data_IF_647624844621
#
_entry.id   IF_647624844621
#
_cell.length_a   1.000
_cell.length_b   1.000
_cell.length_c   1.000
_cell.angle_alpha   90.00
_cell.angle_beta   90.00
_cell.angle_gamma   90.00
#
_symmetry.space_group_name_H-M   'P 1'
#
loop_
_entity.id
_entity.type
_entity.pdbx_description
1 polymer ?
#
# COMPACT_ATOMS: atom_id res chain seq x y z
N UNK A 1 5.51 14.16 -36.82
CA UNK A 1 4.64 15.48 -35.89
C UNK A 1 4.89 14.77 -34.22
N UNK A 2 3.76 13.68 -34.15
CA UNK A 2 3.27 13.12 -32.86
C UNK A 2 4.97 12.92 -31.96
N UNK A 3 5.56 12.18 -32.92
CA UNK A 3 7.19 12.03 -31.51
C UNK A 3 8.02 13.25 -31.30
N UNK A 4 7.71 14.22 -32.37
CA UNK A 4 8.60 15.90 -31.42
C UNK A 4 7.61 16.58 -30.61
N UNK A 5 6.46 16.23 -30.55
CA UNK A 5 5.48 16.47 -29.54
C UNK A 5 5.83 15.66 -28.52
N UNK A 6 5.46 14.35 -28.29
CA UNK A 6 6.26 13.49 -27.63
C UNK A 6 7.74 13.93 -26.24
N UNK A 7 8.83 14.11 -27.54
CA UNK A 7 9.66 14.63 -27.10
C UNK A 7 10.13 16.06 -26.49
N UNK A 8 8.90 16.80 -26.66
CA UNK A 8 9.21 18.05 -26.12
C UNK A 8 8.56 17.96 -25.15
N UNK A 9 6.87 17.23 -24.10
CA UNK A 9 6.89 16.90 -23.23
C UNK A 9 7.44 16.17 -22.62
N UNK A 10 8.35 15.46 -22.88
CA UNK A 10 9.57 14.68 -21.84
C UNK A 10 10.48 15.21 -21.57
N UNK A 11 10.84 16.34 -22.07
CA UNK A 11 12.10 16.87 -21.60
C UNK A 11 11.50 18.46 -20.75
N UNK A 12 10.18 18.47 -21.18
CA UNK A 12 9.64 19.94 -20.30
C UNK A 12 9.06 18.83 -18.68
N UNK A 13 8.43 17.82 -18.74
CA UNK A 13 8.44 17.26 -17.89
C UNK A 13 10.10 16.80 -16.45
N UNK A 14 11.04 16.33 -16.76
CA UNK A 14 11.72 16.35 -16.85
C UNK A 14 12.18 17.55 -16.20
N UNK A 15 12.53 18.44 -16.76
CA UNK A 15 13.03 19.65 -16.13
C UNK A 15 12.43 20.38 -15.18
N UNK A 16 10.76 20.40 -15.14
CA UNK A 16 10.04 20.59 -13.97
C UNK A 16 10.17 19.81 -13.07
N UNK A 17 10.21 18.45 -12.88
CA UNK A 17 10.01 17.54 -11.85
C UNK A 17 11.98 17.72 -11.11
N UNK A 18 12.73 18.02 -11.84
CA UNK A 18 13.73 17.88 -11.42
C UNK A 18 14.06 19.20 -10.58
N UNK A 19 13.63 20.57 -11.05
CA UNK A 19 13.68 21.53 -10.58
C UNK A 19 12.71 21.73 -9.41
N UNK A 20 11.36 21.11 -9.19
CA UNK A 20 10.21 21.03 -8.51
C UNK A 20 10.14 20.48 -7.04
N UNK A 21 11.27 19.55 -7.40
CA UNK A 21 11.07 18.15 -6.50
C UNK A 21 11.63 18.85 -4.97
N UNK A 22 12.07 20.32 -4.97
CA UNK A 22 13.27 20.87 -3.79
C UNK A 22 11.74 21.71 -3.27
N UNK A 23 10.71 22.01 -4.15
CA UNK A 23 9.86 22.90 -3.23
C UNK A 23 8.05 22.12 -3.62
N UNK A 24 8.32 21.18 -2.79
CA UNK A 24 6.64 20.26 -2.96
C UNK A 24 5.46 21.11 -2.74
N UNK A 25 5.33 22.02 -1.83
CA UNK A 25 4.47 22.84 -1.96
C UNK A 25 3.84 23.57 -2.32
N UNK A 26 4.69 24.43 -3.36
CA UNK A 26 4.29 25.04 -4.36
C UNK A 26 4.20 24.46 -5.32
N UNK A 27 4.82 23.53 -5.99
CA UNK A 27 4.14 22.20 -6.98
C UNK A 27 2.80 22.21 -6.79
N UNK A 28 2.33 21.82 -5.42
CA UNK A 28 1.32 20.89 -5.21
C UNK A 28 -0.15 22.50 -5.19
N UNK A 29 0.12 23.42 -4.96
CA UNK A 29 -0.24 24.60 -5.04
C UNK A 29 -1.18 25.17 -6.52
N UNK A 30 0.05 24.94 -7.33
CA UNK A 30 -0.04 25.10 -8.72
C UNK A 30 -0.73 24.26 -9.97
N UNK A 31 -0.08 22.99 -9.52
CA UNK A 31 -1.12 21.87 -9.82
C UNK A 31 -2.51 21.51 -9.57
N UNK A 32 -2.70 21.96 -8.25
CA UNK A 32 -4.20 21.88 -7.71
C UNK A 32 -4.99 23.08 -8.77
N UNK A 33 -4.17 23.96 -8.68
CA UNK A 33 -5.15 24.97 -9.55
C UNK A 33 -5.12 24.87 -10.64
N UNK A 34 -4.10 24.30 -11.42
CA UNK A 34 -4.26 23.46 -12.88
C UNK A 34 -5.01 22.54 -12.78
N UNK A 35 -5.41 21.75 -12.18
CA UNK A 35 -6.87 20.46 -12.15
C UNK A 35 -8.44 21.65 -11.95
N UNK A 36 -8.26 22.49 -11.30
CA UNK A 36 -9.75 23.51 -11.14
C UNK A 36 -9.90 23.95 -12.32
N UNK A 37 -8.81 24.75 -12.96
CA UNK A 37 -9.35 25.46 -14.23
C UNK A 37 -9.52 24.28 -15.65
N UNK A 38 -8.65 23.65 -15.27
CA UNK A 38 -9.01 22.27 -16.25
C UNK A 38 -10.26 21.46 -16.22
N UNK A 39 -11.05 21.73 -15.35
CA UNK A 39 -11.75 20.85 -15.10
C UNK A 39 -13.21 22.42 -15.19
N UNK A 40 -12.98 23.35 -14.82
CA UNK A 40 -13.77 24.54 -15.51
C UNK A 40 -14.01 25.04 -16.72
N UNK A 41 -12.43 24.63 -17.42
CA UNK A 41 -12.32 24.55 -18.93
C UNK A 41 -13.44 23.36 -19.57
N UNK A 42 -13.12 22.29 -19.34
CA UNK A 42 -13.87 20.82 -19.65
C UNK A 42 -15.71 21.43 -19.70
N UNK A 43 -15.79 21.78 -18.39
CA UNK A 43 -17.71 22.46 -17.97
C UNK A 43 -17.72 23.88 -19.26
N UNK A 44 -17.52 24.74 -19.30
CA UNK A 44 -17.49 25.56 -20.56
C UNK A 44 -17.16 25.13 -21.78
N UNK A 45 -16.52 24.46 -22.42
CA UNK A 45 -16.22 23.24 -23.44
C UNK A 45 -17.90 22.31 -23.34
N UNK A 46 -18.31 21.80 -22.52
CA UNK A 46 -19.76 21.24 -22.71
C UNK A 46 -20.47 22.00 -22.83
N UNK A 47 -20.69 23.19 -22.28
CA UNK A 47 -21.83 24.61 -22.36
C UNK A 47 -21.74 25.34 -23.56
N UNK A 48 -20.41 24.81 -24.31
CA UNK A 48 -20.48 25.71 -25.82
C UNK A 48 -21.84 24.47 -26.69
N UNK A 49 -21.66 23.77 -26.18
CA UNK A 49 -23.19 22.69 -27.54
C UNK A 49 -23.94 22.69 -26.68
N UNK A 50 -25.02 23.55 -27.37
CA UNK A 50 -26.58 23.44 -27.12
C UNK A 50 -27.12 22.43 -26.71
N UNK A 51 -26.77 21.26 -27.66
CA UNK A 51 -27.23 19.93 -27.11
C UNK A 51 -27.07 19.14 -26.19
N UNK A 52 -25.71 20.04 -25.10
CA UNK A 52 -25.80 18.81 -23.89
C UNK A 52 -26.22 19.35 -22.66
N UNK A 53 -27.52 19.40 -22.84
CA UNK A 53 -28.46 19.46 -22.14
C UNK A 53 -28.03 18.22 -20.24
N UNK A 54 -28.24 18.57 -19.61
CA UNK A 54 -28.01 17.39 -18.36
C UNK A 54 -28.43 16.11 -18.46
N UNK A 55 -29.53 16.00 -19.21
CA UNK A 55 -29.52 14.11 -19.04
C UNK A 55 -28.55 13.67 -20.63
N UNK A 56 -28.42 14.47 -21.57
CA UNK A 56 -27.51 14.00 -22.56
C UNK A 56 -25.58 13.85 -22.25
N UNK A 57 -25.68 14.68 -21.50
CA UNK A 57 -24.14 15.00 -20.96
C UNK A 57 -24.14 13.73 -19.79
N UNK A 58 -25.05 13.20 -19.38
CA UNK A 58 -24.87 12.17 -18.13
C UNK A 58 -25.03 11.16 -18.94
N UNK A 59 -25.85 10.39 -20.08
CA UNK A 59 -25.47 9.47 -21.22
C UNK A 59 -24.50 9.14 -21.73
N UNK A 60 -23.83 10.00 -22.21
CA UNK A 60 -23.34 10.37 -22.84
C UNK A 60 -21.33 10.01 -21.95
N UNK A 61 -21.27 11.13 -20.90
CA UNK A 61 -20.51 10.58 -19.41
C UNK A 61 -20.37 8.60 -19.29
N UNK A 62 -21.98 8.08 -18.86
CA UNK A 62 -21.59 6.99 -18.73
C UNK A 62 -21.30 6.01 -20.02
N UNK A 63 -21.40 6.11 -21.46
CA UNK A 63 -20.83 5.42 -22.13
C UNK A 63 -19.97 5.68 -22.57
N UNK A 64 -18.57 6.77 -22.57
CA UNK A 64 -17.25 7.11 -22.49
C UNK A 64 -16.59 6.47 -21.36
N UNK A 65 -17.33 6.41 -20.20
CA UNK A 65 -17.12 5.48 -18.53
C UNK A 65 -16.98 4.06 -18.92
N UNK A 66 -18.08 3.62 -19.14
CA UNK A 66 -17.85 2.39 -19.49
C UNK A 66 -16.80 1.40 -20.83
N UNK A 67 -17.13 2.59 -21.37
CA UNK A 67 -15.80 1.99 -22.54
C UNK A 67 -14.36 1.90 -22.42
N UNK A 68 -14.27 3.07 -21.58
CA UNK A 68 -12.83 3.22 -20.89
C UNK A 68 -12.48 2.63 -19.97
N UNK A 69 -13.60 1.77 -19.29
CA UNK A 69 -13.40 0.67 -18.03
C UNK A 69 -13.36 1.17 -16.86
N UNK A 70 -13.44 2.62 -17.14
CA UNK A 70 -13.26 3.66 -15.55
C UNK A 70 -14.58 3.13 -14.78
N UNK A 71 -15.85 3.10 -15.33
CA UNK A 71 -16.79 3.05 -14.39
C UNK A 71 -16.60 1.08 -13.77
N UNK A 72 -16.51 0.24 -14.39
CA UNK A 72 -16.63 -0.95 -13.30
C UNK A 72 -15.21 -0.64 -12.59
N UNK A 73 -13.97 -0.19 -12.86
CA UNK A 73 -12.85 -0.10 -12.51
C UNK A 73 -12.75 0.86 -11.01
N UNK A 74 -13.74 1.78 -10.91
CA UNK A 74 -13.91 2.89 -9.64
C UNK A 74 -15.27 2.07 -8.65
N UNK A 75 -16.22 1.24 -9.35
CA UNK A 75 -17.23 0.72 -8.72
C UNK A 75 -16.77 -0.26 -7.91
N UNK A 76 -15.96 -1.12 -8.76
CA UNK A 76 -15.32 -2.61 -8.49
C UNK A 76 -13.73 -2.66 -7.97
N UNK A 77 -13.20 -2.07 -8.49
CA UNK A 77 -11.76 -1.51 -8.57
C UNK A 77 -11.40 -1.24 -7.39
N UNK A 78 -12.00 -0.23 -6.52
CA UNK A 78 -11.95 0.46 -5.46
C UNK A 78 -12.14 -0.50 -3.82
N UNK A 79 -13.18 -0.97 -4.14
CA UNK A 79 -13.95 -1.53 -3.58
C UNK A 79 -13.17 -2.90 -3.08
N UNK A 80 -12.35 -3.91 -4.29
CA UNK A 80 -11.78 -5.07 -4.13
C UNK A 80 -10.76 -4.68 -3.54
N UNK A 81 -9.49 -3.35 -3.84
CA UNK A 81 -8.32 -3.22 -3.59
C UNK A 81 -8.47 -3.06 -1.90
N UNK A 82 -9.09 -2.21 -1.44
CA UNK A 82 -9.98 -1.87 -0.12
C UNK A 82 -10.02 -3.39 0.79
N UNK A 83 -10.83 -4.52 0.02
CA UNK A 83 -11.15 -5.08 0.44
C UNK A 83 -9.92 -6.02 0.54
N UNK A 84 -8.94 -6.11 -0.13
CA UNK A 84 -7.77 -6.66 -0.63
C UNK A 84 -6.24 -6.59 0.30
N UNK A 85 -6.38 -5.39 0.62
CA UNK A 85 -5.54 -4.58 1.97
C UNK A 85 -6.30 -4.63 3.35
N UNK A 86 -7.87 -4.77 3.84
CA UNK A 86 -7.71 -5.51 4.60
C UNK A 86 -7.67 -6.50 4.82
N UNK A 87 -7.74 -7.65 4.17
CA UNK A 87 -7.81 -8.60 4.14
C UNK A 87 -5.94 -8.97 4.67
N UNK A 88 -5.25 -8.81 3.74
CA UNK A 88 -3.47 -8.51 3.97
C UNK A 88 -3.45 -8.38 4.89
N UNK A 89 -3.56 -6.92 5.72
CA UNK A 89 -3.59 -6.61 7.22
C UNK A 89 -4.21 -7.67 8.24
N UNK A 90 -4.94 -8.08 8.16
CA UNK A 90 -6.01 -9.12 8.76
C UNK A 90 -4.91 -10.14 9.10
N UNK A 91 -3.83 -10.87 7.91
CA UNK A 91 -3.29 -12.32 8.05
C UNK A 91 -1.69 -11.44 8.82
N UNK A 92 -1.42 -10.48 8.39
CA UNK A 92 -0.11 -10.08 9.20
C UNK A 92 -0.40 -9.98 10.77
N UNK A 93 -1.33 -9.57 11.06
CA UNK A 93 -2.37 -9.47 12.35
C UNK A 93 -2.30 -10.98 13.20
N UNK A 94 -2.99 -11.69 12.29
CA UNK A 94 -2.48 -13.02 12.80
C UNK A 94 -1.23 -13.62 12.84
N UNK A 95 -0.72 -13.54 11.53
CA UNK A 95 0.77 -14.23 12.01
C UNK A 95 1.63 -13.54 13.17
N UNK A 96 1.43 -12.43 13.12
CA UNK A 96 1.99 -11.39 14.63
C UNK A 96 1.82 -12.92 15.77
N UNK A 97 0.53 -12.38 15.73
CA UNK A 97 -0.01 -13.44 17.34
C UNK A 97 0.44 -14.63 17.27
N UNK A 98 0.39 -15.52 16.27
CA UNK A 98 1.27 -16.65 16.07
C UNK A 98 2.37 -16.53 16.67
N UNK A 99 3.82 -16.06 15.81
CA UNK A 99 4.75 -15.67 16.02
C UNK A 99 4.81 -15.30 17.78
N UNK A 100 3.99 -15.05 18.36
CA UNK A 100 3.95 -14.35 19.97
C UNK A 100 4.11 -15.37 20.48
N UNK A 101 2.91 -16.18 20.11
CA UNK A 101 2.49 -17.40 21.17
C UNK A 101 3.59 -18.53 21.04
N UNK A 102 4.53 -18.95 19.52
CA UNK A 102 5.24 -19.84 19.34
C UNK A 102 6.77 -19.04 19.96
N UNK A 103 6.83 -17.72 20.26
CA UNK A 103 8.13 -17.01 21.40
C UNK A 103 7.48 -17.78 22.87
N UNK A 104 6.59 -17.51 23.00
CA UNK A 104 6.44 -17.90 24.60
C UNK A 104 6.43 -20.04 25.12
N UNK A 105 5.90 -20.26 23.65
CA UNK A 105 6.12 -21.76 23.72
C UNK A 105 7.96 -22.42 24.15
N UNK A 106 9.03 -21.48 23.30
CA UNK A 106 9.86 -21.29 22.82
C UNK A 106 10.87 -21.23 24.27
N UNK A 107 10.23 -20.06 24.73
CA UNK A 107 10.50 -19.75 26.32
C UNK A 107 10.60 -20.66 27.11
N UNK A 108 9.58 -21.38 27.62
CA UNK A 108 8.81 -22.58 28.02
C UNK A 108 9.79 -24.03 27.83
N UNK A 109 10.01 -24.22 26.54
CA UNK A 109 10.93 -25.24 26.33
C UNK A 109 12.59 -25.27 26.68
N UNK A 110 12.86 -23.78 26.66
CA UNK A 110 14.36 -23.66 26.78
C UNK A 110 14.41 -23.51 28.19
N UNK A 111 13.36 -23.03 29.18
CA UNK A 111 12.97 -23.61 30.49
C UNK A 111 13.39 -24.20 30.90
N UNK A 112 12.33 -25.59 30.46
CA UNK A 112 12.43 -27.11 30.99
C UNK A 112 13.91 -27.84 30.70
N UNK A 113 14.11 -27.07 29.34
CA UNK A 113 16.13 -27.63 28.97
C UNK A 113 17.10 -27.33 30.37
N UNK A 114 16.59 -25.79 30.56
CA UNK A 114 17.64 -25.27 31.63
C UNK A 114 17.80 -26.47 33.04
N UNK A 115 16.30 -26.49 33.11
CA UNK A 115 16.24 -27.53 34.50
C UNK A 115 16.28 -29.23 34.70
N UNK A 116 16.35 -29.49 33.07
CA UNK A 116 17.07 -30.61 32.97
C UNK A 116 18.46 -30.91 33.12
N UNK A 117 18.97 -29.40 32.35
CA UNK A 117 20.79 -29.71 32.92
C UNK A 117 21.20 -29.35 33.99
N UNK A 118 20.29 -28.90 34.46
CA UNK A 118 20.63 -28.80 36.32
C UNK A 118 20.29 -30.13 36.85
N UNK A 119 19.47 -30.81 36.70
CA UNK A 119 19.14 -32.14 37.40
C UNK A 119 20.20 -32.53 37.07
N UNK A 120 21.23 -32.83 36.06
CA UNK A 120 21.94 -33.56 35.36
C UNK A 120 23.37 -33.34 36.40
N UNK A 121 23.60 -32.04 35.82
CA UNK A 121 24.69 -31.57 36.57
C UNK A 121 25.18 -31.84 38.21
N UNK A 122 23.66 -31.88 39.25
CA UNK A 122 23.30 -32.44 40.56
C UNK A 122 23.71 -33.75 40.24
N UNK A 123 23.47 -34.94 39.75
CA UNK A 123 23.54 -36.10 39.51
C UNK A 123 25.07 -36.77 39.27
N UNK A 124 25.53 -35.82 38.10
CA UNK A 124 27.29 -36.04 38.36
C UNK A 124 28.26 -35.57 39.40
N UNK A 125 27.37 -34.36 40.26
CA UNK A 125 28.24 -34.14 41.38
C UNK A 125 27.65 -35.16 42.07
N UNK A 126 26.63 -35.75 42.66
CA UNK A 126 26.19 -36.87 43.81
C UNK A 126 26.93 -38.20 42.96
N UNK A 127 27.16 -38.54 41.75
CA UNK A 127 28.12 -39.76 41.57
C UNK A 127 29.44 -39.33 41.64
N UNK A 128 29.98 -38.31 40.99
CA UNK A 128 31.50 -37.99 41.91
C UNK A 128 31.84 -38.32 43.15
N UNK A 129 30.81 -37.71 44.47
CA UNK A 129 31.20 -38.14 45.64
C UNK A 129 31.17 -39.26 46.11
N UNK A 130 29.95 -39.45 45.85
CA UNK A 130 30.08 -41.62 46.11
C UNK A 130 30.99 -42.24 45.37
N UNK A 131 31.87 -42.02 43.80
CA UNK A 131 32.91 -42.51 43.66
C UNK A 131 33.90 -42.08 44.73
N UNK A 132 34.25 -40.98 45.29
CA UNK A 132 35.20 -41.05 46.49
C UNK A 132 34.96 -41.44 47.46
N UNK A 133 34.17 -42.30 48.02
CA UNK A 133 34.03 -43.02 49.28
C UNK A 133 34.71 -44.47 49.12
N UNK A 134 35.54 -44.76 50.20
CA UNK A 134 36.14 -46.33 50.00
C UNK A 134 35.27 -47.61 50.28
#
# INVERSE_FOLDING_TARGET
MFKVLEKFFDRLEDNVRNHLSHYPIIYAFIAGVGIVLFWRGVWHTADLFAFMTGPVSTVIGVIILLMAGLFVSFFIGDSIIIAGIRREKKLVERTELEIETEKEELDEVRGMVREMKKEVDEIEDILEENNKRP
#
